data_IF_604646837315
#
_entry.id   IF_604646837315
#
_cell.length_a   1.000
_cell.length_b   1.000
_cell.length_c   1.000
_cell.angle_alpha   90.00
_cell.angle_beta   90.00
_cell.angle_gamma   90.00
#
_symmetry.space_group_name_H-M   'P 1'
#
loop_
_entity.id
_entity.type
_entity.pdbx_description
1 polymer ?
#
# COMPACT_ATOMS: atom_id res chain seq x y z
N UNK A 1 10.89 3.44 14.86
CA UNK A 1 11.31 4.34 14.36
C UNK A 1 10.96 5.17 14.46
N UNK A 2 10.96 6.64 14.96
CA UNK A 2 10.16 8.09 15.05
C UNK A 2 10.10 8.48 14.02
N UNK A 3 8.66 8.79 13.89
CA UNK A 3 8.07 9.07 12.49
C UNK A 3 9.04 10.23 11.69
N UNK A 4 9.47 10.37 11.12
CA UNK A 4 10.50 11.63 9.70
C UNK A 4 9.74 12.97 10.50
N UNK A 5 11.05 13.78 10.59
CA UNK A 5 10.37 15.59 10.61
C UNK A 5 9.82 15.82 8.93
N UNK A 6 10.46 15.27 8.40
CA UNK A 6 10.41 15.69 6.83
C UNK A 6 9.24 16.06 6.55
N UNK A 7 8.85 17.09 5.60
CA UNK A 7 7.63 17.32 5.37
C UNK A 7 8.23 17.45 3.41
N UNK A 8 6.77 17.79 2.67
CA UNK A 8 7.16 17.93 1.56
C UNK A 8 8.50 19.13 0.65
N UNK A 9 8.05 20.06 1.68
CA UNK A 9 8.66 21.58 1.39
C UNK A 9 10.52 21.11 1.34
N UNK A 10 10.83 20.23 2.19
CA UNK A 10 12.07 19.69 2.33
C UNK A 10 13.08 18.42 1.35
N UNK A 11 11.78 18.28 0.32
CA UNK A 11 12.01 17.54 -0.64
C UNK A 11 13.01 18.72 -1.48
N UNK A 12 14.28 17.99 -2.52
CA UNK A 12 14.57 18.81 -3.67
C UNK A 12 13.87 19.65 -4.51
N UNK A 13 14.23 20.72 -4.71
CA UNK A 13 13.56 21.83 -4.95
C UNK A 13 12.54 21.23 -6.59
N UNK A 14 12.89 20.54 -7.16
CA UNK A 14 12.66 19.67 -8.71
C UNK A 14 11.82 18.51 -8.35
N UNK A 15 11.36 18.00 -6.94
CA UNK A 15 10.69 17.20 -6.52
C UNK A 15 9.55 17.82 -5.81
N UNK A 16 9.36 18.81 -5.69
CA UNK A 16 8.42 19.63 -5.25
C UNK A 16 6.62 19.94 -5.78
N UNK A 17 7.47 19.10 -7.11
CA UNK A 17 6.31 19.41 -8.51
C UNK A 17 5.25 18.29 -8.23
N UNK A 18 4.35 17.83 -8.86
CA UNK A 18 3.15 17.21 -9.23
C UNK A 18 3.86 15.96 -9.39
N UNK A 19 5.22 15.60 -10.23
CA UNK A 19 5.66 14.33 -10.54
C UNK A 19 5.65 13.09 -9.08
N UNK A 20 5.78 14.60 -8.13
CA UNK A 20 6.02 13.26 -6.86
C UNK A 20 4.88 13.12 -6.37
N UNK A 21 3.48 13.47 -6.04
CA UNK A 21 2.55 12.84 -5.23
C UNK A 21 1.79 12.14 -6.66
N UNK A 22 1.93 12.40 -7.83
CA UNK A 22 1.21 11.50 -8.93
C UNK A 22 1.88 10.48 -10.02
N UNK A 23 3.40 10.40 -9.39
CA UNK A 23 4.20 9.52 -10.13
C UNK A 23 5.26 8.51 -9.40
N UNK A 24 5.63 9.59 -8.23
CA UNK A 24 7.01 9.01 -7.95
C UNK A 24 6.14 7.69 -6.35
N UNK A 25 5.31 8.42 -5.88
CA UNK A 25 4.56 7.99 -4.72
C UNK A 25 3.56 6.19 -5.85
N UNK A 26 3.26 6.53 -6.46
CA UNK A 26 2.36 5.58 -7.10
C UNK A 26 3.47 4.31 -7.15
N UNK A 27 4.59 4.75 -7.92
CA UNK A 27 5.44 3.79 -8.25
C UNK A 27 6.11 3.21 -7.54
N UNK A 28 6.49 3.87 -6.08
CA UNK A 28 6.52 3.56 -4.85
C UNK A 28 5.66 2.16 -4.34
N UNK A 29 4.89 2.48 -4.35
CA UNK A 29 3.58 1.72 -3.71
C UNK A 29 3.42 0.36 -4.83
N UNK A 30 3.75 0.41 -5.96
CA UNK A 30 3.54 -0.82 -7.02
C UNK A 30 4.84 -1.71 -6.87
N UNK A 31 6.07 -0.73 -6.48
CA UNK A 31 7.32 -1.52 -6.14
C UNK A 31 7.18 -2.29 -4.34
N UNK A 32 6.90 -1.35 -3.66
CA UNK A 32 7.01 -2.23 -1.81
C UNK A 32 5.76 -3.18 -2.50
N UNK A 33 4.78 -3.18 -3.12
CA UNK A 33 3.28 -4.25 -3.10
C UNK A 33 3.88 -5.52 -3.79
N UNK A 34 4.87 -5.44 -4.44
CA UNK A 34 5.68 -6.61 -4.98
C UNK A 34 6.69 -7.27 -4.38
N UNK A 35 7.16 -6.93 -2.97
CA UNK A 35 8.23 -7.64 -1.88
C UNK A 35 7.63 -8.53 -1.90
N UNK A 36 8.30 -9.62 -1.45
CA UNK A 36 7.90 -11.21 -0.51
C UNK A 36 7.61 -10.49 0.82
N UNK A 37 8.22 -9.65 1.47
CA UNK A 37 7.76 -8.83 2.57
C UNK A 37 7.42 -7.24 2.33
N UNK A 38 6.31 -7.10 2.09
CA UNK A 38 6.12 -5.69 1.81
C UNK A 38 5.54 -4.96 3.54
N UNK A 39 5.82 -5.69 4.66
CA UNK A 39 5.95 -4.88 6.01
C UNK A 39 7.52 -4.75 6.57
N UNK A 40 8.62 -5.70 6.16
CA UNK A 40 9.88 -5.53 6.38
C UNK A 40 10.93 -5.47 5.33
N UNK A 41 10.26 -3.92 4.80
CA UNK A 41 11.52 -3.39 3.53
C UNK A 41 13.14 -2.92 4.24
N UNK A 42 13.94 -3.72 3.72
CA UNK A 42 15.51 -3.24 4.43
C UNK A 42 15.09 -1.69 3.73
N UNK A 43 16.35 -1.07 4.36
CA UNK A 43 16.91 0.37 4.24
C UNK A 43 17.23 0.33 3.10
N UNK A 44 18.53 -0.48 2.74
CA UNK A 44 19.31 -0.91 1.38
C UNK A 44 18.37 -1.20 -0.12
N UNK A 45 17.58 -1.94 0.18
CA UNK A 45 16.33 -2.35 -1.21
C UNK A 45 15.73 -1.01 -1.35
N UNK A 46 15.09 -0.34 -0.51
CA UNK A 46 14.01 0.87 -0.58
C UNK A 46 15.09 1.91 -0.93
N UNK A 47 16.48 2.28 -0.41
CA UNK A 47 17.63 3.52 -1.06
C UNK A 47 17.46 2.99 -2.89
N UNK A 48 17.52 1.94 -3.01
CA UNK A 48 17.80 1.46 -4.53
C UNK A 48 16.76 1.79 -5.30
N UNK A 49 15.53 1.30 -4.45
CA UNK A 49 13.95 1.54 -5.32
C UNK A 49 14.13 2.91 -5.74
N UNK A 50 13.92 3.74 -4.39
CA UNK A 50 13.96 4.89 -4.68
C UNK A 50 14.94 5.91 -5.59
N UNK A 51 16.04 5.59 -5.62
CA UNK A 51 16.91 5.89 -6.38
C UNK A 51 16.55 5.78 -7.82
N UNK A 52 16.13 4.44 -8.64
CA UNK A 52 15.52 3.94 -9.93
C UNK A 52 14.39 5.12 -9.88
N UNK A 53 13.53 5.48 -9.42
CA UNK A 53 12.25 6.44 -9.09
C UNK A 53 12.89 7.40 -9.68
N UNK A 54 14.05 8.13 -8.88
CA UNK A 54 14.21 9.49 -9.15
C UNK A 54 15.13 9.61 -10.46
N UNK A 55 15.90 8.71 -11.22
CA UNK A 55 16.71 8.54 -12.01
C UNK A 55 15.60 8.61 -12.96
N UNK A 56 14.50 7.50 -13.36
CA UNK A 56 13.38 7.78 -14.17
C UNK A 56 12.42 9.35 -14.42
N UNK A 57 12.30 9.48 -12.57
CA UNK A 57 11.55 10.89 -13.23
C UNK A 57 12.01 12.25 -13.32
N UNK A 58 13.42 12.26 -12.74
CA UNK A 58 14.14 13.25 -12.62
C UNK A 58 15.61 13.85 -13.27
N UNK A 59 15.99 12.63 -13.60
CA UNK A 59 17.15 12.60 -14.52
C UNK A 59 17.72 14.11 -15.13
N UNK A 60 17.20 14.57 -15.46
CA UNK A 60 16.82 15.75 -16.83
C UNK A 60 17.10 16.72 -15.68
N UNK A 61 16.49 16.74 -14.59
CA UNK A 61 16.80 17.80 -14.02
C UNK A 61 17.26 18.13 -12.48
N UNK A 62 17.77 16.75 -12.09
CA UNK A 62 18.56 16.97 -10.86
C UNK A 62 19.39 15.00 -10.94
N UNK A 63 20.60 15.50 -10.36
CA UNK A 63 21.82 14.93 -10.44
C UNK A 63 21.22 14.68 -8.47
N UNK A 64 20.83 13.41 -8.21
CA UNK A 64 20.36 12.88 -6.91
C UNK A 64 20.85 11.68 -6.43
N UNK A 65 21.69 11.65 -5.26
CA UNK A 65 22.08 10.43 -4.47
C UNK A 65 20.98 10.29 -3.12
N UNK A 66 20.30 9.43 -3.50
CA UNK A 66 19.39 8.65 -2.37
C UNK A 66 20.07 8.63 -1.17
N UNK A 67 19.67 9.16 0.29
CA UNK A 67 20.44 8.14 0.94
C UNK A 67 19.44 8.24 2.88
N UNK A 68 19.66 7.05 3.23
CA UNK A 68 18.72 6.76 4.54
C UNK A 68 18.39 7.97 5.61
N UNK A 69 19.37 9.12 5.32
CA UNK A 69 19.00 10.18 6.09
C UNK A 69 18.61 11.67 5.56
N UNK A 70 18.44 11.37 4.22
CA UNK A 70 17.92 11.98 3.22
C UNK A 70 16.37 12.62 3.15
N UNK A 71 15.57 13.21 2.42
CA UNK A 71 14.52 14.05 2.83
C UNK A 71 13.30 12.70 2.16
N UNK A 72 13.98 12.41 0.71
CA UNK A 72 13.00 11.54 -0.24
C UNK A 72 12.95 9.99 0.78
N UNK A 73 14.14 9.90 1.23
CA UNK A 73 13.98 8.27 1.69
C UNK A 73 13.26 8.66 3.22
N UNK A 74 13.03 9.60 4.11
CA UNK A 74 12.70 10.32 5.19
C UNK A 74 10.80 9.89 4.61
N UNK A 75 10.59 10.81 3.73
CA UNK A 75 8.94 11.00 3.31
C UNK A 75 8.69 9.60 2.76
N UNK A 76 9.24 9.35 2.20
CA UNK A 76 9.01 7.99 1.38
C UNK A 76 8.75 6.94 2.30
N UNK A 77 9.42 6.65 3.33
CA UNK A 77 9.41 5.67 4.28
C UNK A 77 7.55 5.75 5.09
N UNK A 78 7.74 7.46 5.21
CA UNK A 78 6.37 7.87 5.87
C UNK A 78 5.53 7.39 5.21
N UNK A 79 5.51 7.81 3.80
CA UNK A 79 4.43 7.53 3.13
C UNK A 79 4.13 5.81 2.97
N UNK A 80 5.44 5.03 3.17
CA UNK A 80 4.88 3.74 3.41
C UNK A 80 4.10 3.40 4.14
N UNK A 81 4.67 3.84 5.29
CA UNK A 81 3.61 3.53 6.53
C UNK A 81 2.59 3.80 6.19
N UNK A 82 1.82 5.01 5.81
CA UNK A 82 0.37 5.22 5.74
C UNK A 82 0.03 4.46 4.96
N UNK A 83 0.59 4.28 3.88
CA UNK A 83 -0.22 3.49 2.42
C UNK A 83 -0.30 1.64 3.05
N UNK A 84 0.72 1.40 3.98
CA UNK A 84 0.73 0.04 4.95
C UNK A 84 -0.89 0.09 5.64
N UNK A 85 -0.82 0.98 6.85
CA UNK A 85 -1.47 1.76 7.48
C UNK A 85 -3.24 1.82 6.86
N UNK A 86 -3.40 2.14 5.53
CA UNK A 86 -4.43 2.18 5.05
C UNK A 86 -5.43 0.97 4.65
N UNK A 87 -4.65 -0.03 4.39
CA UNK A 87 -4.88 -1.54 4.55
C UNK A 87 -5.59 -2.03 5.63
N UNK A 88 -5.36 -2.04 7.01
CA UNK A 88 -6.29 -1.82 7.71
C UNK A 88 -7.43 -1.30 8.37
N UNK A 89 -7.12 -0.17 8.01
CA UNK A 89 -8.24 1.04 8.39
C UNK A 89 -9.61 0.34 7.55
N UNK A 90 -9.14 -0.05 6.16
CA UNK A 90 -10.03 0.07 4.93
C UNK A 90 -10.66 -1.34 5.07
N UNK A 91 -9.99 -2.63 5.31
CA UNK A 91 -10.60 -3.99 5.93
C UNK A 91 -11.27 -3.88 6.71
N UNK A 92 -11.17 -3.21 8.03
CA UNK A 92 -12.05 -2.74 9.20
C UNK A 92 -13.15 -2.26 8.04
N UNK A 93 -13.29 -1.19 7.68
CA UNK A 93 -14.48 -0.70 7.15
C UNK A 93 -15.50 -1.17 6.72
N UNK A 94 -14.38 -1.92 5.15
CA UNK A 94 -15.45 -3.17 4.77
C UNK A 94 -16.22 -4.07 5.48
N UNK A 95 -15.39 -4.99 6.94
CA UNK A 95 -15.98 -5.70 7.78
C UNK A 95 -17.16 -5.16 8.54
N UNK A 96 -16.84 -3.69 9.16
CA UNK A 96 -18.58 -3.23 10.19
C UNK A 96 -19.59 -2.96 8.85
N UNK A 97 -19.00 -2.55 7.78
CA UNK A 97 -20.10 -2.67 6.56
C UNK A 97 -21.37 -3.33 6.65
N UNK A 98 -19.97 -4.74 6.14
CA UNK A 98 -20.56 -5.94 6.30
C UNK A 98 -21.55 -6.59 7.51
N UNK A 99 -21.29 -6.39 8.58
CA UNK A 99 -21.87 -6.59 9.68
C UNK A 99 -23.04 -5.72 9.99
N UNK A 100 -23.05 -4.37 9.53
CA UNK A 100 -24.11 -3.26 9.69
C UNK A 100 -25.03 -4.26 8.99
N UNK A 101 -24.69 -4.60 7.78
CA UNK A 101 -26.21 -5.35 6.80
C UNK A 101 -26.40 -6.64 7.20
N UNK A 102 -26.09 -7.66 7.76
CA UNK A 102 -26.24 -9.03 7.96
C UNK A 102 -27.00 -8.89 9.14
N UNK A 103 -28.08 -7.95 9.68
CA UNK A 103 -28.54 -8.02 11.25
C UNK A 103 -29.24 -9.54 11.74
N UNK A 104 -29.35 -10.40 10.86
CA UNK A 104 -30.24 -11.53 11.24
C UNK A 104 -28.90 -12.62 12.60
N UNK A 105 -27.97 -12.06 12.24
CA UNK A 105 -27.06 -12.85 12.86
C UNK A 105 -26.11 -12.31 13.74
N UNK A 106 -25.70 -12.30 14.71
CA UNK A 106 -24.83 -11.70 15.86
C UNK A 106 -23.83 -11.40 15.28
N UNK A 107 -22.95 -10.71 15.27
CA UNK A 107 -22.05 -10.10 14.58
C UNK A 107 -20.36 -11.45 15.03
N UNK A 108 -20.41 -11.82 15.92
CA UNK A 108 -19.27 -12.34 16.71
C UNK A 108 -19.53 -14.03 16.04
N UNK A 109 -20.98 -14.48 15.80
CA UNK A 109 -20.88 -15.77 14.75
C UNK A 109 -20.71 -15.68 13.45
N UNK A 110 -20.74 -14.52 12.73
CA UNK A 110 -20.51 -14.39 11.72
C UNK A 110 -19.24 -14.04 11.31
N UNK A 111 -18.69 -13.35 12.31
CA UNK A 111 -17.01 -13.44 12.77
C UNK A 111 -16.34 -14.78 12.55
N UNK A 112 -16.95 -15.39 13.44
CA UNK A 112 -16.17 -16.35 13.60
C UNK A 112 -15.89 -17.62 12.01
N UNK A 113 -17.55 -17.27 11.67
CA UNK A 113 -17.85 -18.66 10.24
C UNK A 113 -16.77 -18.10 9.85
N UNK A 114 -16.33 -16.97 9.14
CA UNK A 114 -15.52 -15.75 8.34
C UNK A 114 -13.96 -16.06 8.69
N UNK A 115 -13.72 -16.05 9.57
CA UNK A 115 -12.44 -16.60 10.02
C UNK A 115 -12.09 -18.17 10.01
N UNK A 116 -13.22 -19.02 10.39
CA UNK A 116 -12.96 -20.48 10.26
C UNK A 116 -12.53 -20.85 8.67
N UNK A 117 -11.16 -21.72 8.37
CA UNK A 117 -10.92 -21.92 7.17
C UNK A 117 -10.32 -21.22 5.87
N UNK A 118 -10.79 -19.45 6.62
CA UNK A 118 -10.08 -18.64 5.85
C UNK A 118 -11.54 -18.22 4.92
N UNK A 119 -12.66 -18.43 5.40
CA UNK A 119 -13.73 -18.41 4.43
C UNK A 119 -14.00 -16.75 3.80
N UNK A 120 -13.60 -15.79 4.73
CA UNK A 120 -13.76 -14.51 4.07
C UNK A 120 -12.90 -14.53 3.00
N UNK A 121 -11.91 -14.87 2.49
CA UNK A 121 -10.93 -14.88 1.19
C UNK A 121 -11.30 -15.67 0.22
N UNK A 122 -12.25 -16.33 0.47
CA UNK A 122 -12.95 -16.85 -0.92
C UNK A 122 -13.82 -16.44 -1.71
N UNK A 123 -14.09 -16.54 -3.06
CA UNK A 123 -15.53 -16.35 -3.76
C UNK A 123 -16.89 -16.65 -3.08
N UNK A 124 -16.39 -18.08 -3.03
CA UNK A 124 -17.64 -19.05 -2.17
C UNK A 124 -17.48 -19.49 -0.86
N UNK A 125 -18.12 -18.82 -0.16
CA UNK A 125 -17.45 -19.22 1.35
C UNK A 125 -18.05 -20.49 1.83
N UNK A 126 -18.79 -20.81 1.18
CA UNK A 126 -19.74 -22.19 1.36
C UNK A 126 -19.02 -23.46 0.82
N UNK A 127 -18.70 -23.17 -0.38
CA UNK A 127 -17.22 -23.99 -0.89
C UNK A 127 -16.05 -23.89 -1.32
N UNK A 128 -15.26 -24.36 -0.34
CA UNK A 128 -13.84 -23.16 -0.84
C UNK A 128 -13.31 -24.07 -1.95
N UNK A 129 -12.96 -23.14 -2.59
CA UNK A 129 -12.04 -23.64 -3.75
C UNK A 129 -10.25 -22.80 -4.16
N UNK A 130 -9.21 -23.41 -3.40
CA UNK A 130 -8.29 -23.31 -3.23
C UNK A 130 -8.14 -22.01 -4.73
N UNK A 131 -8.45 -22.71 -5.80
CA UNK A 131 -7.96 -22.00 -7.16
C UNK A 131 -8.69 -20.17 -7.07
N UNK A 132 -9.84 -19.93 -6.44
CA UNK A 132 -10.47 -18.91 -6.01
C UNK A 132 -10.45 -18.21 -4.42
N UNK A 133 -9.02 -18.55 -4.18
CA UNK A 133 -8.96 -18.15 -2.83
C UNK A 133 -8.07 -16.31 -3.33
N UNK A 134 -8.68 -15.41 -2.22
CA UNK A 134 -8.48 -14.02 -2.95
C UNK A 134 -9.94 -13.20 -3.35
N UNK A 135 -10.57 -14.36 -4.26
CA UNK A 135 -11.46 -13.83 -4.63
C UNK A 135 -12.89 -13.13 -3.83
N UNK A 136 -12.98 -13.49 -2.63
CA UNK A 136 -13.69 -12.86 -1.87
C UNK A 136 -14.35 -11.00 -2.11
N UNK A 137 -15.06 -10.73 -1.90
CA UNK A 137 -16.15 -9.25 -2.64
C UNK A 137 -14.97 -8.59 -1.06
N UNK A 138 -14.57 -8.86 0.05
CA UNK A 138 -13.83 -8.40 1.05
C UNK A 138 -12.65 -8.11 0.57
N UNK A 139 -11.78 -9.31 0.04
CA UNK A 139 -10.66 -8.95 -0.72
C UNK A 139 -10.14 -8.11 -2.09
N UNK A 140 -11.65 -8.37 -2.63
CA UNK A 140 -11.40 -7.59 -4.13
C UNK A 140 -11.29 -6.08 -3.87
N UNK A 141 -12.46 -5.75 -2.77
CA UNK A 141 -12.92 -4.19 -2.85
C UNK A 141 -11.77 -4.04 -1.66
N UNK A 142 -10.51 -4.38 -0.63
CA UNK A 142 -9.79 -4.39 0.31
C UNK A 142 -8.65 -3.66 -1.38
N UNK A 143 -8.47 -4.38 -1.87
CA UNK A 143 -7.56 -4.03 -2.98
C UNK A 143 -7.89 -3.55 -4.03
N UNK A 144 -8.75 -3.69 -4.32
CA UNK A 144 -9.74 -2.14 -5.36
C UNK A 144 -9.32 -0.88 -4.66
N UNK A 145 -9.40 -0.66 -3.06
CA UNK A 145 -9.61 0.45 -2.28
C UNK A 145 -7.89 0.95 -1.92
N UNK A 146 -7.89 -0.01 -1.43
CA UNK A 146 -6.18 0.43 -0.48
C UNK A 146 -4.69 0.03 -1.87
N UNK A 147 -4.79 -0.53 -2.75
CA UNK A 147 -3.54 -0.60 -3.51
C UNK A 147 -3.92 -0.27 -5.09
N UNK A 148 -5.02 -0.73 -5.64
CA UNK A 148 -5.35 -0.32 -7.07
C UNK A 148 -5.30 1.13 -7.30
N UNK A 149 -6.25 1.62 -6.03
CA UNK A 149 -6.51 3.22 -6.35
C UNK A 149 -4.85 4.05 -6.03
N UNK A 150 -3.85 3.39 -5.46
CA UNK A 150 -2.77 3.96 -4.49
C UNK A 150 -1.66 3.98 -5.91
N UNK A 151 -2.22 3.15 -6.96
CA UNK A 151 -0.56 2.83 -8.35
C UNK A 151 -1.28 3.76 -8.99
N UNK A 152 -2.28 4.32 -9.43
CA UNK A 152 -2.58 5.21 -10.25
C UNK A 152 -1.58 5.92 -10.78
N UNK A 153 -1.32 5.98 -12.32
CA UNK A 153 -0.01 6.81 -12.59
C UNK A 153 1.36 6.47 -12.15
N UNK A 154 1.64 5.10 -11.62
CA UNK A 154 2.87 4.75 -11.29
C UNK A 154 3.64 4.62 -12.89
N UNK A 155 4.73 4.89 -13.25
CA UNK A 155 5.41 4.79 -13.94
C UNK A 155 6.78 3.53 -14.21
N UNK A 156 7.23 2.65 -15.32
CA UNK A 156 8.31 1.51 -15.08
C UNK A 156 9.49 1.65 -14.89
N UNK A 157 10.10 1.38 -13.76
CA UNK A 157 11.46 1.13 -13.33
C UNK A 157 11.95 0.59 -13.29
#
# INVERSE_FOLDING_TARGET
KSRSTYRNIDLPPHCQDQRWPKHFLPTLYLWAGSQDDLWQISDVSLIKALQCIMDELYNTDLQYNVTSQGSVFGIATQRLAEWRSNFGSTGLAIMIDFFARNKDTEPKVLGTALISDFAFIFEDMDNIDPMQAYRSPFMLQLFATAHLHSIVGHVEV
#
